data_IF_058375487764
#
_entry.id   IF_058375487764
#
_cell.length_a   1.000
_cell.length_b   1.000
_cell.length_c   1.000
_cell.angle_alpha   90.00
_cell.angle_beta   90.00
_cell.angle_gamma   90.00
#
_symmetry.space_group_name_H-M   'P 1'
#
loop_
_entity.id
_entity.type
_entity.pdbx_description
1 polymer ?
#
# COMPACT_ATOMS: atom_id res chain seq x y z
N UNK A 1 7.09 21.91 8.10
CA UNK A 1 5.70 20.58 7.83
C UNK A 1 7.34 19.66 8.45
N UNK A 2 8.11 19.42 8.19
CA UNK A 2 9.46 18.61 8.25
C UNK A 2 9.97 18.61 9.79
N UNK A 3 9.50 19.50 10.66
CA UNK A 3 9.92 19.75 12.07
C UNK A 3 8.95 19.31 12.54
N UNK A 4 7.51 19.34 12.40
CA UNK A 4 6.25 19.10 13.13
C UNK A 4 5.99 17.31 13.02
N UNK A 5 6.37 17.42 11.73
CA UNK A 5 6.33 15.52 11.37
C UNK A 5 7.60 14.81 12.56
N UNK A 6 8.80 15.27 12.54
CA UNK A 6 9.79 15.02 13.46
C UNK A 6 9.36 15.27 15.19
N UNK A 7 8.82 15.89 15.64
CA UNK A 7 8.23 16.22 16.82
C UNK A 7 7.31 15.14 16.61
N UNK A 8 6.25 15.35 16.31
CA UNK A 8 5.72 13.83 16.42
C UNK A 8 5.42 12.54 16.40
N UNK A 9 6.74 12.24 15.63
CA UNK A 9 7.52 10.79 15.86
C UNK A 9 8.38 10.31 17.10
N UNK A 10 8.92 11.89 17.80
CA UNK A 10 9.53 12.04 19.15
C UNK A 10 8.31 11.68 20.06
N UNK A 11 7.18 12.32 19.70
CA UNK A 11 6.20 11.99 21.06
C UNK A 11 5.94 10.20 21.04
N UNK A 12 5.80 10.04 19.85
CA UNK A 12 5.94 8.91 19.70
C UNK A 12 6.36 7.67 20.46
N UNK A 13 8.07 7.80 19.52
CA UNK A 13 9.22 7.11 20.44
C UNK A 13 9.23 7.37 22.20
N UNK A 14 8.51 8.40 22.34
CA UNK A 14 8.73 8.51 23.88
C UNK A 14 7.73 7.51 24.63
N UNK A 15 6.71 7.18 24.14
CA UNK A 15 5.42 6.38 24.58
C UNK A 15 5.95 4.71 24.41
N UNK A 16 7.34 4.59 23.69
CA UNK A 16 7.93 3.32 24.09
C UNK A 16 8.44 2.67 25.18
N UNK A 17 7.62 2.30 26.02
CA UNK A 17 8.79 1.58 27.13
C UNK A 17 9.47 0.60 26.94
N UNK A 18 10.59 0.76 26.90
CA UNK A 18 11.53 -0.55 26.52
C UNK A 18 11.89 -1.33 28.08
N UNK A 19 11.43 -0.92 29.17
CA UNK A 19 11.52 -1.57 30.70
C UNK A 19 10.20 -2.71 31.10
N UNK A 20 9.42 -2.68 30.12
CA UNK A 20 8.16 -3.64 30.90
C UNK A 20 8.18 -4.17 29.47
N UNK A 21 7.60 -5.76 29.79
CA UNK A 21 6.70 -6.73 28.38
C UNK A 21 5.68 -5.53 28.00
N UNK A 22 5.19 -5.61 27.04
CA UNK A 22 4.30 -4.70 26.39
C UNK A 22 3.37 -4.98 25.49
N UNK A 23 1.95 -4.97 26.02
CA UNK A 23 1.32 -6.05 24.59
C UNK A 23 1.19 -4.79 23.55
N UNK A 24 1.47 -5.33 21.89
CA UNK A 24 1.44 -4.52 21.15
C UNK A 24 0.72 -4.98 19.76
N UNK A 25 -0.22 -4.31 19.07
CA UNK A 25 -1.15 -4.53 18.54
C UNK A 25 -0.58 -4.01 16.90
N UNK A 26 -0.40 -4.93 16.37
CA UNK A 26 0.05 -4.97 14.92
C UNK A 26 -0.51 -5.63 13.81
N UNK A 27 -0.45 -5.36 12.64
CA UNK A 27 -0.43 -5.74 11.74
C UNK A 27 0.63 -6.52 10.94
N UNK A 28 0.76 -7.62 10.83
CA UNK A 28 1.56 -8.27 10.36
C UNK A 28 1.80 -7.42 8.42
N UNK A 29 2.95 -7.00 7.83
CA UNK A 29 3.33 -6.92 6.70
C UNK A 29 3.41 -7.92 5.96
N UNK A 30 4.72 -8.41 6.52
CA UNK A 30 5.37 -9.59 5.77
C UNK A 30 6.00 -10.63 6.63
N UNK A 31 6.13 -11.25 5.89
CA UNK A 31 6.25 -12.30 7.00
C UNK A 31 7.19 -13.49 6.06
N UNK A 32 8.48 -13.92 5.87
CA UNK A 32 9.65 -14.58 5.38
C UNK A 32 10.39 -15.61 6.14
N UNK A 33 10.60 -16.99 5.75
CA UNK A 33 11.81 -17.54 6.16
C UNK A 33 13.33 -17.10 6.13
N UNK A 34 13.96 -17.63 6.99
CA UNK A 34 15.08 -17.04 6.83
C UNK A 34 16.11 -18.28 7.78
N UNK A 35 16.83 -19.04 7.00
CA UNK A 35 17.57 -20.19 7.56
C UNK A 35 19.46 -18.75 7.84
N UNK A 36 19.70 -19.37 8.92
CA UNK A 36 21.29 -18.90 9.88
C UNK A 36 21.25 -20.11 10.06
N UNK A 37 22.72 -21.12 9.97
CA UNK A 37 23.33 -21.50 10.90
C UNK A 37 22.52 -23.00 11.34
N UNK A 38 22.14 -23.81 10.00
CA UNK A 38 21.29 -24.75 10.26
C UNK A 38 19.80 -24.45 11.08
N UNK A 39 19.61 -23.66 11.23
CA UNK A 39 18.54 -22.93 12.00
C UNK A 39 17.42 -22.32 11.40
N UNK A 40 16.02 -22.21 10.74
CA UNK A 40 15.16 -21.76 10.23
C UNK A 40 14.22 -21.05 11.64
N UNK A 41 13.86 -19.80 11.06
CA UNK A 41 12.99 -18.87 11.28
C UNK A 41 12.57 -17.84 10.78
N UNK A 42 11.50 -17.54 11.03
CA UNK A 42 10.42 -16.44 10.47
C UNK A 42 11.31 -14.97 11.12
N UNK A 43 11.01 -14.16 10.01
CA UNK A 43 11.06 -12.64 10.27
C UNK A 43 10.05 -12.02 9.88
N UNK A 44 9.27 -11.34 10.64
CA UNK A 44 7.77 -10.81 10.61
C UNK A 44 7.72 -9.29 10.36
N UNK A 45 7.94 -8.66 9.84
CA UNK A 45 7.32 -7.03 9.31
C UNK A 45 6.56 -7.06 10.32
N UNK A 46 5.94 -5.97 11.47
CA UNK A 46 5.28 -5.61 12.32
C UNK A 46 5.18 -3.94 11.90
N UNK A 47 3.16 -3.53 11.37
CA UNK A 47 3.43 -2.21 11.82
C UNK A 47 2.56 -1.69 12.84
N UNK A 48 2.76 -0.46 13.62
CA UNK A 48 1.87 -0.07 14.99
C UNK A 48 1.52 0.91 14.99
N UNK A 49 0.54 2.18 14.31
CA UNK A 49 0.63 3.27 14.99
C UNK A 49 1.37 3.86 14.22
N UNK A 50 1.63 3.74 12.57
CA UNK A 50 2.91 4.19 12.01
C UNK A 50 4.16 3.90 12.28
N UNK A 51 4.61 3.07 12.70
CA UNK A 51 6.18 2.56 13.46
C UNK A 51 5.79 1.43 12.55
N UNK A 52 7.16 1.25 12.05
CA UNK A 52 7.79 -0.36 12.15
C UNK A 52 8.53 -1.19 13.16
N UNK A 53 8.55 -2.38 12.83
CA UNK A 53 8.60 -3.31 14.23
C UNK A 53 9.05 -4.53 13.18
N UNK A 54 10.49 -4.80 13.53
CA UNK A 54 10.63 -6.84 13.14
C UNK A 54 10.86 -7.53 14.29
N UNK A 55 10.62 -8.18 14.04
CA UNK A 55 10.26 -9.54 15.29
C UNK A 55 11.21 -10.92 14.40
N UNK A 56 11.44 -12.01 15.42
CA UNK A 56 11.68 -12.94 14.84
C UNK A 56 11.02 -14.88 15.69
N UNK A 57 10.18 -15.70 14.87
CA UNK A 57 9.55 -16.68 15.55
C UNK A 57 10.30 -17.42 14.92
N UNK A 58 10.89 -18.82 15.98
CA UNK A 58 11.21 -19.69 16.03
C UNK A 58 10.62 -20.92 15.38
N UNK A 59 8.90 -20.82 15.79
CA UNK A 59 7.99 -21.65 15.59
C UNK A 59 7.40 -21.53 14.03
N UNK A 60 7.20 -22.79 13.36
CA UNK A 60 6.47 -22.61 11.97
C UNK A 60 5.21 -21.91 11.93
N UNK A 61 4.95 -21.09 11.70
CA UNK A 61 3.66 -20.51 11.48
C UNK A 61 3.19 -20.45 10.09
N UNK A 62 1.74 -20.65 10.07
CA UNK A 62 0.75 -20.76 8.54
C UNK A 62 1.22 -19.37 8.22
N UNK A 63 0.91 -19.08 7.01
CA UNK A 63 1.27 -17.51 6.61
C UNK A 63 0.19 -16.63 6.75
N UNK A 64 0.14 -15.73 8.01
CA UNK A 64 -0.82 -14.77 8.43
C UNK A 64 0.02 -13.74 8.65
N UNK A 65 -0.09 -12.81 7.35
CA UNK A 65 0.25 -11.89 5.87
C UNK A 65 -1.03 -10.54 5.70
N UNK A 66 -0.70 -10.03 6.45
CA UNK A 66 -1.86 -8.92 6.92
C UNK A 66 -2.95 -8.78 7.47
N UNK A 67 -2.56 -9.89 8.62
CA UNK A 67 -3.58 -10.44 9.73
C UNK A 67 -3.27 -9.40 10.92
N UNK A 68 -4.25 -9.04 11.93
CA UNK A 68 -4.25 -8.19 12.93
C UNK A 68 -4.05 -9.30 13.98
N UNK A 69 -2.57 -9.15 14.85
CA UNK A 69 -2.58 -10.13 16.05
C UNK A 69 -1.44 -8.90 17.07
N UNK A 70 -1.96 -9.28 17.94
CA UNK A 70 -1.53 -8.60 19.73
C UNK A 70 -0.12 -10.21 19.69
N UNK A 71 0.69 -9.00 19.86
CA UNK A 71 2.36 -9.38 20.19
C UNK A 71 2.62 -9.21 21.38
N UNK A 72 2.93 -10.14 22.22
CA UNK A 72 3.09 -9.56 23.79
C UNK A 72 4.83 -10.13 23.86
N UNK A 73 5.57 -8.89 24.44
CA UNK A 73 7.16 -8.85 24.45
C UNK A 73 7.69 -7.79 24.69
N UNK A 74 8.92 -8.18 24.66
CA UNK A 74 10.13 -6.52 25.34
C UNK A 74 10.44 -5.83 23.82
N UNK A 75 10.58 -4.88 23.59
CA UNK A 75 11.56 -3.92 22.59
C UNK A 75 12.82 -3.86 23.32
N UNK A 76 13.56 -4.51 22.14
CA UNK A 76 15.38 -3.71 21.87
C UNK A 76 15.54 -2.56 22.29
N UNK A 77 16.80 -2.23 23.32
CA UNK A 77 16.62 -0.19 23.34
C UNK A 77 17.21 -0.15 21.71
N UNK A 78 16.59 0.67 21.49
CA UNK A 78 16.64 1.47 20.22
C UNK A 78 16.76 3.52 19.93
N UNK A 79 18.02 3.43 19.51
CA UNK A 79 17.77 5.25 19.61
C UNK A 79 16.68 5.98 18.57
N UNK A 80 16.61 7.15 18.84
CA UNK A 80 15.41 7.61 18.17
C UNK A 80 15.80 7.50 16.79
N UNK A 81 16.99 7.33 16.12
CA UNK A 81 16.91 7.34 14.64
C UNK A 81 16.71 5.77 14.21
N UNK A 82 17.52 4.89 15.18
CA UNK A 82 16.88 3.49 14.81
C UNK A 82 15.25 3.28 14.41
N UNK A 83 14.87 4.08 15.48
CA UNK A 83 12.73 3.99 15.44
C UNK A 83 12.29 4.38 14.80
N UNK A 84 12.72 5.76 13.92
CA UNK A 84 12.61 6.18 12.43
C UNK A 84 12.68 5.07 11.44
N UNK A 85 13.65 4.28 11.12
CA UNK A 85 14.18 3.34 10.18
C UNK A 85 13.48 2.01 10.92
N UNK A 86 13.58 1.21 11.92
CA UNK A 86 12.76 -0.02 12.00
C UNK A 86 13.25 -0.59 13.76
N UNK A 87 12.70 -0.72 14.82
CA UNK A 87 12.94 -0.97 15.92
C UNK A 87 13.07 -2.71 16.24
N UNK A 88 13.34 -3.39 16.81
CA UNK A 88 13.85 -5.05 17.05
C UNK A 88 12.57 -5.25 18.14
N UNK A 89 11.57 -6.01 18.02
CA UNK A 89 10.59 -6.68 19.47
C UNK A 89 11.06 -8.00 19.48
N UNK A 90 11.31 -8.50 20.41
CA UNK A 90 11.52 -9.79 20.87
C UNK A 90 10.05 -9.97 21.71
N UNK A 91 9.15 -10.79 20.61
CA UNK A 91 8.41 -11.95 20.94
C UNK A 91 8.15 -13.01 21.92
N UNK A 92 6.96 -12.76 22.89
CA UNK A 92 7.20 -14.11 23.87
C UNK A 92 5.54 -14.95 23.05
N UNK A 93 5.12 -13.84 23.26
CA UNK A 93 4.01 -14.77 22.57
C UNK A 93 2.81 -13.86 21.54
N UNK A 94 1.93 -14.81 21.05
CA UNK A 94 1.34 -13.69 19.76
C UNK A 94 -0.60 -14.10 19.82
N UNK A 95 -1.49 -13.19 19.82
CA UNK A 95 -2.56 -13.53 19.50
C UNK A 95 -3.30 -13.28 18.26
N UNK A 96 -3.91 -14.09 17.65
CA UNK A 96 -4.45 -13.37 16.07
C UNK A 96 -5.84 -12.58 16.46
N UNK A 97 -5.55 -11.13 15.89
CA UNK A 97 -7.07 -10.55 16.55
C UNK A 97 -7.81 -10.41 15.01
N UNK A 98 -9.37 -11.05 14.88
CA UNK A 98 -9.97 -11.06 13.77
C UNK A 98 -10.69 -9.97 13.50
N UNK A 99 -9.88 -8.68 12.57
CA UNK A 99 -10.38 -7.38 12.57
C UNK A 99 -10.90 -7.56 10.94
N UNK A 100 -12.45 -7.73 10.61
CA UNK A 100 -12.82 -7.79 9.12
C UNK A 100 -12.08 -6.32 8.48
N UNK A 101 -11.00 -6.23 7.42
CA UNK A 101 -11.04 -4.75 6.96
C UNK A 101 -11.54 -5.06 5.56
N UNK A 102 -12.26 -4.36 4.65
CA UNK A 102 -12.78 -4.46 3.10
C UNK A 102 -11.55 -4.67 2.32
N UNK A 103 -10.27 -4.55 2.38
CA UNK A 103 -9.36 -5.24 1.69
C UNK A 103 -9.04 -6.77 2.04
N UNK A 104 -9.52 -7.48 2.61
CA UNK A 104 -9.56 -8.63 3.36
C UNK A 104 -10.51 -9.76 2.10
N UNK A 105 -11.72 -8.84 1.88
CA UNK A 105 -12.61 -9.36 0.62
C UNK A 105 -11.70 -9.46 -0.50
N UNK A 106 -11.35 -8.25 -1.24
CA UNK A 106 -10.65 -7.82 -2.25
C UNK A 106 -9.37 -8.76 -2.50
N UNK A 107 -9.02 -9.49 -1.45
CA UNK A 107 -7.42 -9.84 -1.29
C UNK A 107 -8.59 -11.54 -1.65
N UNK A 108 -9.17 -11.96 -1.23
CA UNK A 108 -10.03 -13.31 -1.20
C UNK A 108 -10.23 -13.37 -2.82
N UNK A 109 -11.34 -12.12 -2.97
CA UNK A 109 -11.73 -12.70 -4.25
C UNK A 109 -10.63 -12.48 -5.42
N UNK A 110 -9.09 -11.76 -5.72
CA UNK A 110 -8.33 -12.32 -6.05
C UNK A 110 -7.98 -13.38 -6.34
N UNK A 111 -7.80 -14.13 -4.83
CA UNK A 111 -7.12 -15.28 -4.54
C UNK A 111 -7.98 -16.46 -5.05
N UNK A 112 -9.43 -16.41 -5.26
CA UNK A 112 -10.22 -16.93 -5.40
C UNK A 112 -10.69 -17.36 -7.06
N UNK A 113 -9.99 -15.85 -7.82
CA UNK A 113 -10.05 -15.65 -9.48
C UNK A 113 -8.88 -16.84 -9.89
N UNK A 114 -7.70 -16.57 -8.83
CA UNK A 114 -6.46 -17.80 -9.22
C UNK A 114 -6.02 -18.51 -8.90
N UNK A 115 -5.56 -19.75 -9.87
CA UNK A 115 -5.42 -21.24 -9.57
C UNK A 115 -4.11 -21.52 -9.18
N UNK A 116 -2.97 -20.22 -9.06
CA UNK A 116 -1.47 -20.09 -8.84
C UNK A 116 -1.49 -19.12 -7.51
N UNK A 117 -0.79 -19.56 -6.81
CA UNK A 117 -1.08 -18.88 -5.20
C UNK A 117 0.57 -17.39 -5.58
N UNK A 118 1.20 -17.82 -6.65
CA UNK A 118 2.10 -16.85 -7.03
C UNK A 118 1.24 -15.80 -7.87
N UNK A 119 0.83 -16.68 -8.79
CA UNK A 119 -0.21 -15.63 -9.89
C UNK A 119 -1.17 -14.60 -8.91
N UNK A 120 -1.95 -14.98 -7.87
CA UNK A 120 -2.32 -14.12 -6.66
C UNK A 120 -1.95 -13.48 -6.08
N UNK A 121 -0.62 -13.53 -5.97
CA UNK A 121 0.28 -12.46 -4.88
C UNK A 121 0.41 -11.26 -6.22
N UNK A 122 0.90 -11.91 -7.29
CA UNK A 122 1.48 -10.82 -8.12
C UNK A 122 0.49 -9.83 -8.55
N UNK A 123 -0.82 -10.39 -8.45
CA UNK A 123 -2.11 -9.41 -8.45
C UNK A 123 -2.88 -8.49 -7.74
N UNK A 124 -2.34 -8.85 -6.25
CA UNK A 124 -2.60 -8.15 -5.07
C UNK A 124 -1.56 -7.39 -5.00
N UNK A 125 -0.17 -7.73 -5.27
CA UNK A 125 0.71 -6.27 -5.11
C UNK A 125 0.22 -5.20 -6.45
N UNK A 126 0.06 -5.58 -7.57
CA UNK A 126 -0.72 -4.96 -8.58
C UNK A 126 -1.81 -3.79 -7.97
N UNK A 127 -3.22 -4.55 -7.79
CA UNK A 127 -4.40 -4.08 -7.50
C UNK A 127 -4.21 -3.28 -5.96
N UNK A 128 -3.66 -4.47 -5.10
CA UNK A 128 -4.21 -3.53 -4.00
C UNK A 128 -2.49 -2.97 -3.09
N UNK A 129 -1.66 -3.01 -3.67
CA UNK A 129 -0.36 -2.88 -3.19
C UNK A 129 0.09 -3.54 -1.87
N UNK A 130 0.12 -4.41 -2.29
CA UNK A 130 0.21 -5.53 -1.27
C UNK A 130 1.85 -6.26 -1.60
N UNK A 131 3.09 -6.94 -0.93
CA UNK A 131 4.31 -7.17 -0.41
C UNK A 131 4.15 -8.59 -1.68
N UNK A 132 5.35 -8.47 -2.46
CA UNK A 132 5.68 -9.17 -3.29
C UNK A 132 6.50 -10.48 -2.80
N UNK A 133 5.82 -11.52 -2.87
CA UNK A 133 6.73 -13.06 -2.33
C UNK A 133 8.28 -12.67 -3.21
N UNK A 134 9.10 -13.02 -2.03
CA UNK A 134 10.98 -13.41 -2.62
C UNK A 134 10.82 -13.66 -3.88
N UNK A 135 10.41 -14.99 -4.02
CA UNK A 135 10.49 -15.37 -5.97
C UNK A 135 10.51 -14.66 -6.58
N UNK A 136 9.15 -14.38 -6.60
CA UNK A 136 8.68 -13.30 -7.74
C UNK A 136 9.59 -11.68 -7.69
N UNK A 137 9.53 -11.32 -6.51
CA UNK A 137 10.87 -10.10 -6.24
C UNK A 137 11.89 -10.21 -7.37
N UNK A 138 12.54 -11.40 -6.59
CA UNK A 138 14.22 -11.82 -7.34
C UNK A 138 13.83 -12.23 -9.08
N UNK A 139 12.84 -12.81 -9.39
CA UNK A 139 12.31 -12.48 -10.36
C UNK A 139 11.93 -11.43 -11.53
N UNK A 140 11.31 -10.02 -10.43
CA UNK A 140 11.08 -9.20 -10.99
C UNK A 140 12.50 -8.55 -11.27
N UNK A 141 13.34 -8.80 -10.33
CA UNK A 141 14.70 -7.82 -10.02
C UNK A 141 15.51 -8.33 -11.39
N UNK A 142 15.24 -9.51 -11.75
CA UNK A 142 16.36 -10.26 -12.78
C UNK A 142 16.04 -10.16 -13.90
N UNK A 143 15.02 -9.39 -14.43
CA UNK A 143 13.90 -8.76 -15.51
C UNK A 143 14.03 -7.81 -15.38
N UNK A 144 14.82 -7.07 -14.47
CA UNK A 144 14.59 -5.57 -14.72
C UNK A 144 12.83 -4.79 -14.56
N UNK A 145 12.04 -5.49 -14.16
CA UNK A 145 10.37 -5.03 -14.36
C UNK A 145 9.87 -4.84 -12.87
N UNK A 146 10.86 -4.71 -11.85
CA UNK A 146 10.48 -3.84 -10.50
C UNK A 146 9.76 -2.43 -10.29
N UNK A 147 10.61 -1.90 -11.22
CA UNK A 147 10.04 -0.54 -11.37
C UNK A 147 8.79 -0.12 -12.27
N UNK A 148 8.12 -1.09 -12.83
CA UNK A 148 6.78 -0.99 -13.47
C UNK A 148 5.91 -1.87 -12.32
N UNK A 149 6.54 -3.03 -11.58
CA UNK A 149 5.45 -3.52 -10.39
C UNK A 149 5.43 -3.04 -9.32
N UNK A 150 5.80 -1.95 -8.72
CA UNK A 150 5.50 -0.74 -8.00
C UNK A 150 4.81 0.31 -8.94
N UNK A 151 3.76 0.00 -8.20
CA UNK A 151 2.76 1.03 -7.99
C UNK A 151 2.74 2.27 -8.61
N UNK A 152 3.00 3.01 -9.86
CA UNK A 152 3.41 4.09 -10.07
C UNK A 152 2.65 5.29 -10.90
N UNK A 153 3.44 5.63 -11.03
CA UNK A 153 2.29 7.04 -12.09
C UNK A 153 2.36 6.25 -13.53
N UNK A 154 2.66 5.21 -14.34
CA UNK A 154 2.15 4.59 -15.11
C UNK A 154 0.76 4.03 -14.85
N UNK A 155 1.01 3.18 -14.31
CA UNK A 155 -0.30 2.72 -13.46
C UNK A 155 -1.54 3.51 -13.40
N UNK A 156 -1.49 4.93 -12.69
CA UNK A 156 -2.10 5.75 -12.90
C UNK A 156 -2.70 6.16 -14.00
N UNK A 157 -1.81 6.58 -14.96
CA UNK A 157 -2.15 6.91 -16.71
C UNK A 157 -2.69 5.65 -17.10
N UNK A 158 -2.35 4.13 -17.27
CA UNK A 158 -3.07 3.47 -17.71
C UNK A 158 -4.70 3.23 -17.21
N UNK A 159 -4.25 3.53 -15.69
CA UNK A 159 -5.59 3.71 -14.86
C UNK A 159 -6.23 4.70 -15.84
N UNK A 160 -6.33 5.71 -15.75
CA UNK A 160 -7.66 7.01 -16.17
C UNK A 160 -7.32 6.91 -17.42
N UNK A 161 -6.64 6.42 -18.63
CA UNK A 161 -6.84 6.24 -19.77
C UNK A 161 -8.06 4.87 -19.71
N UNK A 162 -7.92 4.01 -19.51
CA UNK A 162 -8.96 2.63 -19.06
C UNK A 162 -9.91 3.51 -18.80
N UNK A 163 -10.46 3.61 -17.65
CA UNK A 163 -11.45 4.56 -16.93
C UNK A 163 -12.39 5.97 -17.59
N UNK A 164 -11.56 6.49 -18.30
CA UNK A 164 -11.58 7.36 -19.00
C UNK A 164 -12.39 6.56 -20.29
N UNK A 165 -11.69 5.75 -21.24
CA UNK A 165 -12.63 5.09 -22.60
C UNK A 165 -14.16 4.15 -22.10
N UNK A 166 -14.40 3.78 -20.42
CA UNK A 166 -15.34 3.04 -20.55
C UNK A 166 -16.35 4.14 -19.97
N UNK A 167 -16.01 4.99 -18.99
CA UNK A 167 -17.03 6.54 -18.82
C UNK A 167 -17.32 7.14 -20.53
N UNK A 168 -16.32 7.30 -21.15
CA UNK A 168 -16.51 7.58 -22.79
C UNK A 168 -17.78 6.62 -23.30
N UNK A 169 -17.75 5.72 -22.94
CA UNK A 169 -18.46 4.92 -23.79
C UNK A 169 -19.94 4.93 -23.16
N UNK A 170 -19.97 4.76 -22.15
CA UNK A 170 -21.86 5.33 -21.52
C UNK A 170 -22.12 6.70 -21.15
N UNK A 171 -21.44 7.59 -21.38
CA UNK A 171 -21.23 8.76 -21.02
C UNK A 171 -21.63 9.42 -22.29
N UNK A 172 -20.97 9.50 -23.71
CA UNK A 172 -21.45 9.62 -24.24
C UNK A 172 -23.03 9.52 -25.24
N UNK A 173 -23.56 8.35 -25.19
CA UNK A 173 -24.63 8.06 -25.56
C UNK A 173 -26.02 8.87 -24.86
N UNK A 174 -25.20 8.86 -23.44
CA UNK A 174 -26.47 9.55 -22.59
C UNK A 174 -26.31 10.84 -22.58
N UNK A 175 -25.31 11.91 -22.79
CA UNK A 175 -24.74 13.36 -22.86
C UNK A 175 -25.38 13.38 -23.92
N UNK A 176 -25.41 13.46 -25.53
CA UNK A 176 -26.14 13.12 -27.01
C UNK A 176 -27.50 13.22 -26.70
N UNK A 177 -27.84 12.64 -25.63
CA UNK A 177 -29.81 12.13 -25.82
C UNK A 177 -30.33 13.46 -24.72
N UNK A 178 -29.64 13.59 -23.36
CA UNK A 178 -30.11 14.42 -22.43
C UNK A 178 -29.56 15.66 -22.17
N UNK A 179 -28.27 15.98 -22.16
CA UNK A 179 -27.26 17.48 -22.30
C UNK A 179 -26.38 18.01 -23.20
N UNK A 180 -26.79 17.97 -24.26
CA UNK A 180 -26.34 18.47 -25.57
C UNK A 180 -25.01 19.99 -25.80
N UNK A 181 -25.45 20.24 -24.51
CA UNK A 181 -25.30 22.21 -24.15
C UNK A 181 -23.71 21.86 -23.54
N UNK A 182 -23.52 20.55 -23.02
CA UNK A 182 -22.49 20.73 -22.12
C UNK A 182 -20.86 20.06 -22.57
N UNK A 183 -19.55 20.21 -22.39
CA UNK A 183 -18.82 19.35 -23.00
C UNK A 183 -18.22 18.31 -22.08
N UNK A 184 -18.63 17.39 -23.04
CA UNK A 184 -17.97 15.82 -22.62
C UNK A 184 -17.00 15.48 -22.08
N UNK A 185 -16.24 16.35 -22.54
CA UNK A 185 -14.55 15.69 -22.19
C UNK A 185 -14.21 16.35 -20.63
N UNK A 186 -14.61 17.58 -20.32
CA UNK A 186 -14.69 18.09 -19.23
C UNK A 186 -15.22 17.08 -18.01
N UNK A 187 -16.79 16.51 -18.29
CA UNK A 187 -17.53 16.16 -17.14
C UNK A 187 -16.90 14.53 -16.89
N UNK A 188 -16.42 14.42 -18.18
CA UNK A 188 -16.15 12.71 -18.06
C UNK A 188 -14.68 12.61 -17.58
N UNK A 189 -13.56 14.03 -17.53
CA UNK A 189 -12.34 14.30 -17.29
C UNK A 189 -12.30 14.27 -15.26
N UNK A 190 -13.46 14.77 -14.72
CA UNK A 190 -14.09 15.11 -13.08
C UNK A 190 -14.52 13.72 -12.81
N UNK A 191 -15.16 12.74 -13.32
CA UNK A 191 -15.66 11.94 -12.93
C UNK A 191 -13.93 10.92 -12.81
N UNK A 192 -13.29 10.89 -13.91
CA UNK A 192 -12.13 10.10 -13.74
C UNK A 192 -11.54 10.22 -12.47
N UNK A 193 -11.54 11.56 -12.28
CA UNK A 193 -10.64 12.68 -11.34
C UNK A 193 -11.37 11.56 -9.42
N UNK A 194 -12.59 12.08 -9.88
CA UNK A 194 -12.92 11.56 -8.45
C UNK A 194 -13.51 9.84 -8.09
N UNK A 195 -13.20 8.82 -9.54
CA UNK A 195 -12.77 7.64 -9.27
C UNK A 195 -11.78 6.98 -8.59
N UNK A 196 -10.23 7.73 -9.21
CA UNK A 196 -9.08 7.76 -9.06
C UNK A 196 -8.62 8.40 -7.58
N UNK A 197 -9.48 9.32 -7.08
CA UNK A 197 -9.05 9.99 -5.84
C UNK A 197 -9.98 8.46 -4.67
N UNK A 198 -10.77 7.94 -4.97
CA UNK A 198 -11.47 6.83 -4.58
C UNK A 198 -10.30 5.28 -4.61
N UNK A 199 -10.03 5.48 -5.57
CA UNK A 199 -8.79 4.07 -5.58
C UNK A 199 -7.66 4.49 -4.99
N UNK A 200 -6.95 5.80 -4.57
CA UNK A 200 -5.85 6.57 -3.57
C UNK A 200 -6.73 6.31 -2.19
N UNK A 201 -7.81 6.18 -1.75
CA UNK A 201 -8.27 6.10 -0.61
C UNK A 201 -8.06 4.52 -0.26
N UNK A 202 -8.52 3.24 -1.24
CA UNK A 202 -8.12 2.10 -1.17
C UNK A 202 -6.68 1.54 -0.87
N UNK A 203 -5.67 2.51 -1.62
CA UNK A 203 -4.72 2.21 -2.05
C UNK A 203 -3.48 2.69 -0.17
N UNK A 204 -4.81 3.70 0.60
CA UNK A 204 -3.84 4.10 1.82
C UNK A 204 -2.80 5.10 1.69
N UNK A 205 -3.21 5.64 0.64
CA UNK A 205 -2.25 7.19 0.40
C UNK A 205 -0.32 6.58 -0.08
N UNK A 206 -0.76 5.91 -0.70
CA UNK A 206 0.74 5.30 -1.05
C UNK A 206 1.62 6.23 -2.39
N UNK A 207 2.66 6.86 -1.06
CA UNK A 207 3.12 7.85 -1.53
C UNK A 207 3.36 7.98 -3.29
N UNK A 208 3.82 7.04 -3.61
CA UNK A 208 4.37 7.50 -5.16
C UNK A 208 3.49 7.33 -5.75
N UNK A 209 1.97 6.84 -5.81
CA UNK A 209 0.83 7.32 -6.21
C UNK A 209 0.28 8.19 -6.34
N UNK A 210 0.10 8.95 -4.67
CA UNK A 210 -0.28 10.15 -4.32
C UNK A 210 0.29 11.17 -4.78
N UNK A 211 1.56 11.43 -5.23
CA UNK A 211 2.39 12.61 -5.95
C UNK A 211 2.04 12.17 -7.63
N UNK A 212 1.99 11.45 -8.00
CA UNK A 212 1.07 10.99 -9.50
C UNK A 212 -0.11 11.98 -9.59
N UNK A 213 -1.02 11.54 -8.71
CA UNK A 213 -2.65 12.05 -8.98
C UNK A 213 -2.35 12.95 -8.70
N UNK A 214 -1.58 14.12 -8.01
CA UNK A 214 -1.51 15.25 -7.19
C UNK A 214 -0.80 16.58 -8.61
N UNK A 215 0.28 15.31 -9.26
CA UNK A 215 0.44 16.00 -10.47
C UNK A 215 -0.34 15.88 -11.98
N UNK A 216 -0.90 15.02 -11.84
CA UNK A 216 -1.78 14.58 -12.61
C UNK A 216 -3.00 15.85 -12.35
N UNK A 217 -3.86 15.78 -11.39
CA UNK A 217 -4.54 16.47 -10.34
C UNK A 217 -4.77 18.27 -11.16
N UNK A 218 -3.54 18.88 -10.97
CA UNK A 218 -2.76 19.68 -11.06
C UNK A 218 -2.62 20.31 -12.84
N UNK A 219 -1.84 19.15 -13.57
CA UNK A 219 -2.46 19.11 -14.54
C UNK A 219 -3.58 19.58 -15.40
N UNK A 220 -4.46 18.64 -14.59
CA UNK A 220 -5.66 18.32 -15.46
C UNK A 220 -6.37 20.00 -14.82
N UNK A 221 -6.16 20.67 -13.95
CA UNK A 221 -7.22 21.74 -13.67
C UNK A 221 -5.92 23.19 -14.26
N UNK A 222 -5.21 22.84 -14.46
CA UNK A 222 -4.35 24.03 -15.39
C UNK A 222 -4.53 23.92 -16.92
N UNK A 223 -5.20 22.90 -17.12
CA UNK A 223 -5.90 22.38 -18.60
C UNK A 223 -7.65 22.86 -18.61
N UNK A 224 -8.10 23.07 -17.45
CA UNK A 224 -9.30 23.67 -17.06
C UNK A 224 -9.30 25.02 -17.29
N UNK A 225 -8.55 25.42 -16.28
CA UNK A 225 -8.42 27.04 -16.44
C UNK A 225 -7.76 27.84 -17.91
N UNK A 226 -7.58 27.21 -18.61
CA UNK A 226 -6.93 27.60 -20.00
C UNK A 226 -5.42 27.59 -20.32
N UNK A 227 -4.91 27.36 -19.28
CA UNK A 227 -3.74 27.86 -19.06
C UNK A 227 -2.82 26.84 -20.67
N UNK A 228 -2.43 27.69 -21.34
CA UNK A 228 -1.29 27.31 -22.42
C UNK A 228 -0.29 26.37 -21.75
N UNK A 229 -0.58 25.09 -21.82
CA UNK A 229 1.25 24.46 -21.29
C UNK A 229 2.11 24.30 -22.33
N UNK A 230 1.47 24.27 -23.91
CA UNK A 230 2.21 24.26 -24.72
C UNK A 230 2.37 25.20 -25.65
N UNK A 231 2.87 26.55 -25.37
CA UNK A 231 2.85 27.34 -26.98
C UNK A 231 3.66 26.89 -27.41
N UNK A 232 3.71 25.70 -28.31
CA UNK A 232 4.30 25.83 -29.90
C UNK A 232 4.10 26.89 -31.13
#
# INVERSE_FOLDING_TARGET
MLAINLYLEYLNYQKLDFSKPTSLSAQILLQYPKTKDQKTYFVLKLQSKGMIFYTTIKEPLKNLQYRHAQFFGKFKPCSLLESLRSCFFQTYSFSLMRKHNFKSHLRHFIDSAHSSALVGNLYRALFIGDSLNKDLRDRANALGINHLLAISGFHLGILSASVYFLFSLFYTPLQKRYFPYRNAFYDIGVLVWVFLLGYLLLLDFLPSFFRAFLMGLLGFLACFFGVRLLSF
#
